data_IF_617742539875
#
_entry.id   IF_617742539875
#
_cell.length_a   1.000
_cell.length_b   1.000
_cell.length_c   1.000
_cell.angle_alpha   90.00
_cell.angle_beta   90.00
_cell.angle_gamma   90.00
#
_symmetry.space_group_name_H-M   'P 1'
#
loop_
_entity.id
_entity.type
_entity.pdbx_description
1 polymer ?
#
# COMPACT_ATOMS: atom_id res chain seq x y z
N UNK A 1 -14.08 -11.96 -8.12
CA UNK A 1 -14.78 -10.60 -7.01
C UNK A 1 -14.90 -10.85 -5.64
N UNK A 2 -15.14 -11.80 -4.90
CA UNK A 2 -15.37 -12.05 -3.91
C UNK A 2 -13.83 -12.43 -2.90
N UNK A 3 -13.21 -13.09 -3.99
CA UNK A 3 -11.37 -13.39 -3.49
C UNK A 3 -10.57 -12.25 -3.59
N UNK A 4 -10.75 -11.27 -4.48
CA UNK A 4 -10.28 -9.83 -4.60
C UNK A 4 -10.80 -9.06 -3.68
N UNK A 5 -11.96 -9.32 -3.11
CA UNK A 5 -12.15 -8.23 -1.25
C UNK A 5 -11.58 -8.79 -0.46
N UNK A 6 -11.82 -10.51 -0.38
CA UNK A 6 -10.92 -10.82 0.45
C UNK A 6 -9.47 -10.20 0.74
N UNK A 7 -8.78 -10.79 -0.23
CA UNK A 7 -7.44 -10.25 0.09
C UNK A 7 -7.07 -8.82 -0.40
N UNK A 8 -8.02 -8.01 -0.44
CA UNK A 8 -7.93 -6.56 -0.43
C UNK A 8 -8.19 -6.43 1.50
N UNK A 9 -8.81 -6.61 1.93
CA UNK A 9 -9.19 -7.41 3.23
C UNK A 9 -8.13 -7.89 4.02
N UNK A 10 -7.30 -8.49 3.66
CA UNK A 10 -6.72 -9.27 4.46
C UNK A 10 -5.12 -8.41 3.93
N UNK A 11 -5.15 -7.62 2.62
CA UNK A 11 -3.96 -6.81 2.85
C UNK A 11 -4.02 -5.51 3.58
N UNK A 12 -5.39 -4.57 3.73
CA UNK A 12 -5.37 -3.60 4.98
C UNK A 12 -5.41 -4.41 5.74
N UNK A 13 -5.98 -5.42 6.56
CA UNK A 13 -5.63 -5.75 7.62
C UNK A 13 -3.97 -5.94 7.96
N UNK A 14 -3.16 -7.10 7.38
CA UNK A 14 -2.00 -7.02 7.40
C UNK A 14 -1.26 -5.37 7.49
N UNK A 15 -1.63 -4.85 6.79
CA UNK A 15 -1.16 -3.13 6.19
C UNK A 15 -1.19 -2.47 7.48
N UNK A 16 -2.04 -2.25 8.05
CA UNK A 16 -2.45 -1.74 9.71
C UNK A 16 -2.04 -2.59 10.69
N UNK A 17 -1.67 -3.81 10.77
CA UNK A 17 -0.88 -4.39 11.38
C UNK A 17 0.68 -3.97 11.52
N UNK A 18 1.34 -3.72 10.56
CA UNK A 18 2.40 -3.88 10.27
C UNK A 18 2.77 -2.24 10.07
N UNK A 19 1.99 -1.20 10.07
CA UNK A 19 1.96 0.31 10.10
C UNK A 19 1.86 0.89 11.45
N UNK A 20 2.79 0.77 12.41
CA UNK A 20 2.71 1.05 13.97
C UNK A 20 2.14 2.62 14.13
N UNK A 21 0.92 2.76 13.43
CA UNK A 21 0.40 4.50 13.82
C UNK A 21 -0.76 4.31 13.10
N UNK A 22 -2.34 4.72 13.83
CA UNK A 22 -3.21 4.75 13.50
C UNK A 22 -3.91 5.34 12.13
N UNK A 23 -3.49 5.06 11.10
CA UNK A 23 -4.22 5.92 10.11
C UNK A 23 -5.47 6.22 10.24
N UNK A 24 -6.63 5.49 10.19
CA UNK A 24 -7.68 5.55 10.65
C UNK A 24 -7.87 6.48 11.82
N UNK A 25 -7.20 6.48 13.07
CA UNK A 25 -7.66 7.79 14.10
C UNK A 25 -7.17 8.85 13.35
N UNK A 26 -5.78 9.37 12.79
CA UNK A 26 -5.12 10.37 12.13
C UNK A 26 -5.79 10.93 11.12
N UNK A 27 -6.52 9.98 10.16
CA UNK A 27 -7.49 10.44 9.32
C UNK A 27 -8.85 10.75 9.69
N UNK A 28 -9.63 10.10 10.75
CA UNK A 28 -10.68 11.23 11.48
C UNK A 28 -10.10 12.20 12.55
N UNK A 29 -8.66 12.42 12.73
CA UNK A 29 -8.43 13.64 13.29
C UNK A 29 -8.63 15.16 11.95
N UNK A 30 -8.51 14.48 10.47
CA UNK A 30 -8.44 15.66 9.60
C UNK A 30 -6.80 15.74 9.25
N UNK A 31 -5.86 14.18 9.58
CA UNK A 31 -4.87 14.32 8.73
C UNK A 31 -4.72 14.34 7.50
N UNK A 32 -4.40 15.74 7.31
CA UNK A 32 -4.08 14.77 5.12
C UNK A 32 -3.26 14.47 4.58
N UNK A 33 -2.25 14.88 5.65
CA UNK A 33 -0.85 13.76 4.96
C UNK A 33 -1.10 12.06 5.77
N UNK A 34 -1.78 11.91 6.53
CA UNK A 34 -2.65 10.55 6.60
C UNK A 34 -3.13 9.90 5.75
N UNK A 35 -4.31 10.37 5.22
CA UNK A 35 -5.18 10.42 4.02
C UNK A 35 -4.25 10.02 2.87
N UNK A 36 -3.85 10.93 2.60
CA UNK A 36 -2.63 10.83 1.61
C UNK A 36 -1.50 9.97 1.32
N UNK A 37 -1.06 9.92 2.28
CA UNK A 37 -0.17 8.17 2.68
C UNK A 37 -1.15 6.94 2.76
N UNK A 38 -2.08 6.93 3.29
CA UNK A 38 -2.86 5.47 3.28
C UNK A 38 -3.68 4.98 1.59
N UNK A 39 -4.43 6.30 1.16
CA UNK A 39 -4.60 6.16 0.21
C UNK A 39 -3.97 5.80 -0.96
N UNK A 40 -2.53 6.38 -1.39
CA UNK A 40 -1.82 6.57 -1.88
C UNK A 40 -1.04 4.95 -2.38
N UNK A 41 -0.64 4.72 -1.02
CA UNK A 41 -0.46 2.97 -0.74
C UNK A 41 -1.00 2.05 -0.75
N UNK A 42 -2.70 2.21 -0.62
CA UNK A 42 -4.15 1.26 -1.56
C UNK A 42 -4.15 1.63 -2.29
N UNK A 43 -4.10 2.28 -2.98
CA UNK A 43 -4.17 2.41 -5.21
C UNK A 43 -3.43 1.66 -5.15
N UNK A 44 -1.52 2.02 -4.92
CA UNK A 44 -0.66 1.60 -4.96
C UNK A 44 -0.38 -0.20 -5.06
N UNK A 45 -1.02 -1.07 -4.27
CA UNK A 45 -1.20 -2.30 -3.68
C UNK A 45 -3.09 -3.17 -4.28
N UNK A 46 -3.48 -1.91 -4.88
CA UNK A 46 -4.81 -2.47 -5.72
C UNK A 46 -4.53 -2.83 -7.08
N UNK A 47 -3.21 -2.33 -8.20
CA UNK A 47 -2.95 -2.17 -9.49
C UNK A 47 -1.96 -4.02 -9.60
N UNK A 48 -1.18 -4.34 -8.43
CA UNK A 48 -0.61 -5.23 -9.06
C UNK A 48 -1.50 -5.99 -8.57
N UNK A 49 -2.69 -6.31 -7.48
CA UNK A 49 -3.63 -7.07 -7.18
C UNK A 49 -4.33 -7.43 -8.32
N UNK A 50 -4.71 -6.26 -9.18
CA UNK A 50 -6.04 -6.20 -10.29
C UNK A 50 -5.45 -7.29 -11.57
N UNK A 51 -4.22 -6.75 -11.62
CA UNK A 51 -3.12 -7.41 -12.39
C UNK A 51 -2.86 -9.08 -12.37
N UNK A 52 -3.00 -9.65 -10.84
CA UNK A 52 -2.83 -10.71 -10.45
C UNK A 52 -4.30 -11.62 -10.82
N UNK A 53 -5.29 -10.77 -10.64
CA UNK A 53 -6.49 -11.08 -10.32
C UNK A 53 -7.17 -11.25 -12.05
N UNK A 54 -6.75 -10.65 -12.92
CA UNK A 54 -7.22 -10.97 -14.31
C UNK A 54 -6.17 -12.17 -14.99
N UNK A 55 -4.67 -12.39 -14.49
CA UNK A 55 -3.97 -13.34 -14.81
C UNK A 55 -4.12 -14.58 -14.07
N UNK A 56 -4.35 -14.71 -13.18
CA UNK A 56 -4.66 -15.88 -12.13
C UNK A 56 -5.67 -16.43 -12.48
N UNK A 57 -5.45 -17.88 -12.98
CA UNK A 57 -6.30 -19.13 -13.10
C UNK A 57 -6.95 -19.67 -12.25
N UNK A 58 -6.09 -19.91 -10.83
CA UNK A 58 -6.43 -20.31 -9.43
C UNK A 58 -6.66 -18.96 -8.46
N UNK A 59 -7.39 -19.78 -7.47
CA UNK A 59 -7.83 -18.99 -5.99
C UNK A 59 -5.91 -18.51 -5.55
N UNK A 60 -5.12 -19.95 -5.59
CA UNK A 60 -4.30 -20.15 -5.15
C UNK A 60 -2.92 -18.91 -6.04
N UNK A 61 -2.92 -18.81 -6.75
CA UNK A 61 -1.96 -17.79 -8.18
C UNK A 61 -2.44 -16.56 -7.57
N UNK A 62 -4.02 -16.48 -7.51
CA UNK A 62 -3.99 -14.71 -6.58
C UNK A 62 -3.19 -14.81 -5.21
N UNK A 63 -3.49 -15.71 -4.57
CA UNK A 63 -2.55 -15.33 -3.15
C UNK A 63 -1.27 -15.39 -3.09
N UNK A 64 -0.56 -16.40 -4.16
CA UNK A 64 0.63 -15.83 -4.14
C UNK A 64 1.25 -15.03 -4.71
N UNK A 65 0.31 -14.53 -5.84
CA UNK A 65 1.12 -12.74 -6.47
C UNK A 65 0.18 -11.51 -5.34
N UNK A 66 -0.52 -12.30 -4.96
CA UNK A 66 -1.24 -11.08 -3.71
C UNK A 66 0.08 -10.70 -2.45
N UNK A 67 1.21 -11.82 -2.38
CA UNK A 67 1.51 -12.12 -1.08
C UNK A 67 2.82 -10.84 -1.56
N UNK A 68 3.68 -11.48 -3.12
CA UNK A 68 4.61 -10.63 -3.47
C UNK A 68 4.29 -9.79 -3.88
N UNK A 69 3.30 -8.81 -3.92
CA UNK A 69 2.58 -7.24 -4.20
C UNK A 69 2.94 -7.05 -2.33
N UNK A 70 2.43 -7.70 -1.72
CA UNK A 70 2.73 -7.31 -0.30
C UNK A 70 3.68 -6.85 0.05
N UNK A 71 4.61 -8.25 0.51
CA UNK A 71 6.19 -7.94 -0.11
C UNK A 71 6.70 -6.46 -0.49
N UNK A 72 6.81 -6.49 -1.74
CA UNK A 72 6.93 -5.23 -2.68
C UNK A 72 6.72 -4.30 -1.66
N UNK A 73 5.35 -4.10 -1.36
CA UNK A 73 4.86 -2.69 -0.46
C UNK A 73 5.51 -2.16 0.46
N UNK A 74 5.83 -3.01 1.27
CA UNK A 74 6.85 -2.96 2.12
C UNK A 74 8.34 -3.04 2.00
N UNK A 75 8.51 -3.33 1.13
CA UNK A 75 10.14 -2.94 1.13
C UNK A 75 10.27 -1.54 0.20
N UNK A 76 9.38 -1.02 -0.33
CA UNK A 76 9.13 0.55 -0.80
C UNK A 76 8.89 1.33 0.44
N UNK A 77 7.93 0.91 1.04
CA UNK A 77 7.88 1.22 2.52
C UNK A 77 9.15 1.70 3.03
N UNK A 78 9.74 0.59 3.29
CA UNK A 78 11.37 0.86 4.18
C UNK A 78 11.95 1.96 3.10
N UNK A 79 11.96 1.64 2.18
CA UNK A 79 12.93 2.17 0.69
C UNK A 79 12.50 4.09 1.17
N UNK A 80 11.02 4.46 1.51
CA UNK A 80 10.62 5.90 1.27
C UNK A 80 11.07 6.39 2.80
N UNK A 81 11.46 5.63 3.72
CA UNK A 81 12.17 6.18 4.80
C UNK A 81 13.40 6.31 4.50
N UNK A 82 14.41 6.57 4.01
CA UNK A 82 15.92 6.16 3.73
C UNK A 82 15.93 7.87 2.83
N UNK A 83 15.29 8.36 2.18
CA UNK A 83 15.19 9.78 2.46
C UNK A 83 14.72 11.17 2.99
N UNK A 84 13.52 10.32 3.53
CA UNK A 84 12.58 11.26 4.75
C UNK A 84 12.35 10.24 5.91
N UNK A 85 13.74 10.39 7.34
CA UNK A 85 13.37 9.29 8.28
C UNK A 85 12.46 10.09 8.91
N UNK A 86 11.94 9.57 10.04
CA UNK A 86 10.64 9.29 10.49
C UNK A 86 9.29 9.69 9.76
N UNK A 87 9.24 9.63 8.93
CA UNK A 87 7.86 9.13 7.78
C UNK A 87 6.31 9.54 9.03
N UNK A 88 6.49 8.33 9.72
CA UNK A 88 5.33 8.29 10.50
C UNK A 88 5.12 9.44 11.50
N UNK A 89 6.07 9.95 12.63
CA UNK A 89 6.07 10.84 13.33
C UNK A 89 5.83 12.10 12.16
N UNK A 90 6.10 12.48 11.10
CA UNK A 90 5.78 13.87 10.15
C UNK A 90 4.44 13.82 9.73
N UNK A 91 4.16 12.45 9.27
CA UNK A 91 2.52 12.01 9.00
C UNK A 91 1.84 12.13 10.65
N UNK A 92 1.88 11.74 11.37
CA UNK A 92 1.38 12.62 12.88
C UNK A 92 1.00 13.82 13.14
N UNK A 93 2.24 14.85 12.65
CA UNK A 93 2.54 15.94 12.35
C UNK A 93 1.85 16.60 11.25
N UNK A 94 0.88 16.54 10.54
CA UNK A 94 0.04 16.68 9.43
C UNK A 94 0.98 17.18 8.28
N UNK A 95 2.40 16.53 7.93
CA UNK A 95 2.98 17.08 7.06
C UNK A 95 2.95 16.49 5.88
N UNK A 96 1.85 17.40 4.97
CA UNK A 96 1.48 16.96 3.95
C UNK A 96 2.56 16.07 2.69
N UNK A 97 3.34 16.95 2.95
CA UNK A 97 5.02 16.29 1.87
C UNK A 97 5.15 14.89 1.97
N UNK A 98 4.86 14.55 3.36
CA UNK A 98 5.94 12.95 3.61
C UNK A 98 4.52 12.13 3.88
N UNK A 99 3.33 12.95 3.58
CA UNK A 99 2.32 11.93 2.84
C UNK A 99 2.30 11.57 1.45
N UNK A 100 2.65 12.39 0.92
CA UNK A 100 2.29 12.54 -0.91
C UNK A 100 4.01 11.31 -0.95
N UNK A 101 4.43 11.69 -0.48
CA UNK A 101 6.04 11.44 -0.73
C UNK A 101 5.79 9.49 -0.55
N UNK A 102 5.12 9.38 0.67
CA UNK A 102 4.52 7.68 0.88
C UNK A 102 3.88 7.06 -0.02
N UNK A 103 2.64 7.86 0.07
CA UNK A 103 1.39 7.63 -1.05
C UNK A 103 2.03 7.24 -2.51
N UNK A 104 2.64 8.41 -2.93
CA UNK A 104 3.77 8.37 -4.06
C UNK A 104 4.26 7.34 -4.65
N UNK A 105 5.33 6.73 -3.75
CA UNK A 105 6.37 5.90 -3.97
C UNK A 105 5.55 4.51 -4.08
N UNK A 106 4.25 4.41 -3.06
CA UNK A 106 3.92 3.31 -2.95
C UNK A 106 2.92 2.99 -4.62
N UNK A 107 2.68 4.24 -4.98
CA UNK A 107 2.18 4.00 -6.29
C UNK A 107 2.63 3.88 -7.43
N UNK A 108 4.03 4.18 -7.15
CA UNK A 108 4.93 4.36 -8.40
C UNK A 108 5.40 2.36 -8.13
N UNK A 109 5.41 2.12 -7.03
CA UNK A 109 5.87 0.63 -7.03
C UNK A 109 4.78 -0.29 -7.25
N UNK A 110 3.75 -0.11 -6.41
CA UNK A 110 2.98 -0.82 -7.28
C UNK A 110 2.39 -1.06 -8.34
N UNK A 111 2.71 0.08 -9.42
CA UNK A 111 2.34 0.20 -11.02
C UNK A 111 3.19 -0.88 -11.58
N UNK A 112 4.83 -0.25 -11.04
CA UNK A 112 5.93 -1.21 -11.54
C UNK A 112 5.60 -2.62 -11.11
N UNK A 113 5.15 -2.94 -10.11
CA UNK A 113 4.83 -4.29 -9.78
C UNK A 113 3.63 -4.97 -10.59
N UNK A 114 2.77 -4.44 -10.81
CA UNK A 114 1.42 -4.87 -11.42
C UNK A 114 2.33 -4.61 -12.95
N UNK A 115 2.82 -3.96 -13.73
CA UNK A 115 3.23 -3.94 -15.36
C UNK A 115 4.00 -5.38 -14.82
N UNK A 116 5.48 -6.11 -14.29
CA UNK A 116 5.72 -6.91 -14.58
C UNK A 116 5.33 -7.91 -14.16
N UNK A 117 4.14 -8.21 -13.48
CA UNK A 117 3.05 -9.17 -13.74
C UNK A 117 2.23 -9.42 -14.79
N UNK A 118 2.19 -8.51 -15.65
CA UNK A 118 1.30 -8.44 -16.92
C UNK A 118 2.41 -8.49 -18.35
N UNK A 119 3.48 -8.55 -18.06
CA UNK A 119 4.34 -8.87 -19.46
C UNK A 119 4.97 -10.60 -19.38
#
# INVERSE_FOLDING_TARGET
MGTAVALTLVYVVVYMWVTPHDEIGLIRENNAAAATAFGGSLLGFCLPLASAITNSASLADCAIWGGVALIVQIVIFFFVRIPVPKISERIEKNEIASGVWLGGASLAGGLLNAASMTS
#
